data_IF_686917474462
#
_entry.id   IF_686917474462
#
_cell.length_a   1.000
_cell.length_b   1.000
_cell.length_c   1.000
_cell.angle_alpha   90.00
_cell.angle_beta   90.00
_cell.angle_gamma   90.00
#
_symmetry.space_group_name_H-M   'P 1'
#
loop_
_entity.id
_entity.type
_entity.pdbx_description
1 polymer ?
#
# COMPACT_ATOMS: atom_id res chain seq x y z
N UNK A 1 -17.23 18.66 6.68
CA UNK A 1 -15.88 18.30 5.89
C UNK A 1 -15.91 16.47 6.04
N UNK A 2 -15.74 15.77 7.45
CA UNK A 2 -15.97 14.44 7.75
C UNK A 2 -16.80 13.61 7.11
N UNK A 3 -18.19 14.05 7.54
CA UNK A 3 -18.88 13.62 6.77
C UNK A 3 -19.21 13.29 5.46
N UNK A 4 -18.87 14.99 5.03
CA UNK A 4 -19.17 14.71 3.39
C UNK A 4 -17.48 13.82 2.61
N UNK A 5 -16.34 13.76 3.35
CA UNK A 5 -15.45 12.78 2.73
C UNK A 5 -16.13 11.50 3.01
N UNK A 6 -17.25 10.72 4.18
CA UNK A 6 -17.11 9.35 3.60
C UNK A 6 -18.49 9.38 2.55
N UNK A 7 -19.37 10.58 2.53
CA UNK A 7 -20.28 10.39 1.46
C UNK A 7 -19.25 10.46 0.11
N UNK A 8 -18.07 10.97 0.12
CA UNK A 8 -17.91 11.08 -1.18
C UNK A 8 -17.15 9.51 -1.55
N UNK A 9 -16.38 9.14 -0.34
CA UNK A 9 -15.92 7.85 0.00
C UNK A 9 -17.15 6.79 -0.96
N UNK A 10 -18.24 6.91 -0.29
CA UNK A 10 -19.29 5.93 -0.50
C UNK A 10 -19.97 6.26 -1.76
N UNK A 11 -20.00 7.28 -2.55
CA UNK A 11 -20.64 7.36 -3.85
C UNK A 11 -19.15 6.94 -4.71
N UNK A 12 -18.11 7.12 -4.63
CA UNK A 12 -17.14 6.45 -5.11
C UNK A 12 -17.11 4.72 -5.28
N UNK A 13 -17.64 4.37 -4.34
CA UNK A 13 -17.37 2.92 -4.25
C UNK A 13 -19.09 2.59 -4.98
N UNK A 14 -20.16 3.08 -5.13
CA UNK A 14 -21.14 2.65 -5.91
C UNK A 14 -20.93 2.83 -7.70
N UNK A 15 -19.70 3.72 -7.63
CA UNK A 15 -19.27 4.21 -9.66
C UNK A 15 -19.36 2.64 -10.10
N UNK A 16 -19.25 2.62 -11.53
CA UNK A 16 -18.90 1.63 -12.10
C UNK A 16 -17.02 1.01 -12.16
N UNK A 17 -16.53 0.16 -11.81
CA UNK A 17 -15.54 -0.37 -12.06
C UNK A 17 -14.66 0.16 -12.97
N UNK A 18 -14.89 0.55 -14.45
CA UNK A 18 -14.68 0.81 -15.30
C UNK A 18 -14.31 2.50 -14.95
N UNK A 19 -15.07 3.02 -13.68
CA UNK A 19 -15.15 4.67 -13.61
C UNK A 19 -13.66 4.84 -13.56
N UNK A 20 -13.21 6.19 -13.88
CA UNK A 20 -12.30 6.89 -13.03
C UNK A 20 -12.37 7.52 -11.46
N UNK A 21 -13.73 7.24 -11.01
CA UNK A 21 -14.24 7.82 -9.78
C UNK A 21 -14.66 6.74 -8.65
N UNK A 22 -14.13 5.53 -9.33
CA UNK A 22 -14.29 4.00 -8.58
C UNK A 22 -13.43 4.21 -7.54
N UNK A 23 -13.61 4.41 -6.29
CA UNK A 23 -13.52 3.91 -5.17
C UNK A 23 -13.32 2.72 -4.38
N UNK A 24 -12.26 1.61 -4.62
CA UNK A 24 -11.87 0.33 -4.14
C UNK A 24 -11.58 -0.24 -2.55
N UNK A 25 -10.41 0.93 -2.42
CA UNK A 25 -9.95 0.94 -1.32
C UNK A 25 -9.76 2.23 -0.32
N UNK A 26 -9.92 2.08 1.09
CA UNK A 26 -9.71 3.59 2.05
C UNK A 26 -9.15 3.25 2.93
N UNK A 27 -8.42 4.16 3.37
CA UNK A 27 -7.72 4.75 4.81
C UNK A 27 -8.51 5.64 5.58
N UNK A 28 -8.21 5.15 6.90
CA UNK A 28 -9.33 6.18 8.16
C UNK A 28 -8.19 5.99 8.95
N UNK A 29 -8.06 6.83 9.50
CA UNK A 29 -7.34 7.34 10.49
C UNK A 29 -8.06 7.54 11.45
N UNK A 30 -8.21 6.35 12.91
CA UNK A 30 -9.04 7.10 14.06
C UNK A 30 -8.35 6.94 15.24
N UNK A 31 -8.95 7.69 16.31
CA UNK A 31 -8.42 7.57 17.84
C UNK A 31 -9.25 6.25 18.31
N UNK A 32 -8.93 5.07 19.15
CA UNK A 32 -9.75 4.54 19.95
C UNK A 32 -10.75 5.17 21.10
N UNK A 33 -11.92 4.61 21.04
CA UNK A 33 -12.70 4.87 22.31
C UNK A 33 -13.18 3.71 23.04
N UNK A 34 -14.02 3.51 23.95
CA UNK A 34 -14.09 2.84 25.23
C UNK A 34 -15.78 2.46 24.64
N UNK A 35 -16.59 3.30 23.78
CA UNK A 35 -17.66 3.51 23.59
C UNK A 35 -17.77 2.14 21.87
N UNK A 36 -19.13 1.70 22.27
CA UNK A 36 -19.68 0.75 21.10
C UNK A 36 -20.76 0.92 20.96
N UNK A 37 -21.46 0.46 19.62
CA UNK A 37 -22.75 0.95 19.57
C UNK A 37 -23.00 -0.59 18.84
N UNK A 38 -24.71 -0.96 18.69
CA UNK A 38 -25.32 -1.32 18.21
C UNK A 38 -25.84 -1.81 16.72
N UNK A 39 -25.25 -2.43 15.65
CA UNK A 39 -25.91 -2.27 14.53
C UNK A 39 -27.23 -3.03 14.50
N UNK A 40 -28.26 -2.36 13.04
CA UNK A 40 -29.65 -2.76 12.80
C UNK A 40 -29.50 -4.75 13.10
N UNK A 41 -28.75 -5.48 12.53
CA UNK A 41 -28.12 -6.38 12.48
C UNK A 41 -27.94 -7.29 14.45
N UNK A 42 -27.84 -6.25 15.37
CA UNK A 42 -27.73 -6.84 16.55
C UNK A 42 -25.98 -7.05 16.46
N UNK A 43 -25.25 -6.47 16.16
CA UNK A 43 -23.68 -6.78 16.06
C UNK A 43 -23.66 -5.55 17.03
N UNK A 44 -22.63 -5.83 17.91
CA UNK A 44 -21.95 -4.38 18.80
C UNK A 44 -20.42 -4.56 17.92
N UNK A 45 -20.45 -3.19 17.63
CA UNK A 45 -19.25 -2.87 17.04
C UNK A 45 -18.25 -1.42 17.67
N UNK A 46 -17.07 -1.87 17.77
CA UNK A 46 -16.52 -0.36 18.83
C UNK A 46 -16.17 0.74 17.77
N UNK A 47 -16.57 1.90 18.47
CA UNK A 47 -16.58 3.01 17.58
C UNK A 47 -15.63 3.92 17.87
N UNK A 48 -14.73 4.31 16.29
CA UNK A 48 -13.38 5.17 17.22
C UNK A 48 -13.97 6.34 16.14
N UNK A 49 -12.82 7.01 16.89
CA UNK A 49 -13.20 8.31 16.86
C UNK A 49 -12.12 9.63 15.54
N UNK A 50 -12.86 9.67 14.66
CA UNK A 50 -12.13 10.72 13.06
C UNK A 50 -11.75 12.25 13.35
N UNK A 51 -10.88 12.54 14.06
CA UNK A 51 -11.01 14.17 14.36
C UNK A 51 -10.79 14.95 13.18
N UNK A 52 -10.40 14.63 11.68
CA UNK A 52 -10.18 15.62 10.44
C UNK A 52 -10.24 14.48 9.55
N UNK A 53 -9.91 15.27 8.15
CA UNK A 53 -9.93 14.72 7.06
C UNK A 53 -8.61 14.16 6.62
N UNK A 54 -7.77 14.67 7.26
CA UNK A 54 -5.99 14.29 6.78
C UNK A 54 -6.19 12.87 7.13
N UNK A 55 -5.27 12.07 5.60
CA UNK A 55 -4.82 10.93 5.65
C UNK A 55 -6.05 9.92 5.95
N UNK A 56 -7.38 10.60 5.45
CA UNK A 56 -8.43 9.71 4.59
C UNK A 56 -8.33 9.89 3.19
N UNK A 57 -7.92 8.76 2.49
CA UNK A 57 -7.82 8.69 1.30
C UNK A 57 -8.89 7.66 0.62
N UNK A 58 -9.39 8.12 -0.55
CA UNK A 58 -10.03 7.03 -0.99
C UNK A 58 -9.26 6.72 -2.34
N UNK A 59 -8.46 5.28 -2.71
CA UNK A 59 -7.76 5.11 -4.23
C UNK A 59 -8.73 4.66 -4.95
N UNK A 60 -8.53 4.87 -5.91
CA UNK A 60 -8.69 4.36 -7.59
C UNK A 60 -7.67 3.49 -8.14
N UNK A 61 -7.72 2.35 -7.72
CA UNK A 61 -6.49 1.06 -8.45
C UNK A 61 -6.34 1.83 -10.25
N UNK A 62 -7.26 1.72 -11.17
CA UNK A 62 -6.96 2.34 -12.40
C UNK A 62 -5.81 3.33 -12.50
N UNK A 63 -6.65 4.76 -11.97
CA UNK A 63 -6.04 5.96 -11.90
C UNK A 63 -4.18 5.87 -11.10
N UNK A 64 -4.27 4.71 -10.17
CA UNK A 64 -3.03 4.25 -9.81
C UNK A 64 -2.24 3.85 -10.76
N UNK A 65 -2.47 3.03 -11.57
CA UNK A 65 -2.35 2.15 -12.59
C UNK A 65 -1.78 2.84 -13.56
N UNK A 66 -2.77 4.19 -14.20
CA UNK A 66 -2.07 4.90 -15.42
C UNK A 66 -1.31 5.65 -15.18
N UNK A 67 -1.39 6.26 -14.18
CA UNK A 67 -0.28 7.28 -13.01
C UNK A 67 1.21 6.42 -13.71
N UNK A 68 1.43 5.34 -12.74
CA UNK A 68 2.82 4.37 -12.90
C UNK A 68 3.18 4.08 -14.55
N UNK A 69 1.79 3.92 -15.37
CA UNK A 69 2.03 3.71 -16.36
C UNK A 69 2.44 4.81 -17.62
N UNK A 70 2.09 6.05 -16.98
CA UNK A 70 2.31 7.38 -17.72
C UNK A 70 4.12 7.53 -17.21
N UNK A 71 4.24 7.46 -16.25
CA UNK A 71 5.88 7.36 -15.41
C UNK A 71 6.77 6.53 -16.32
N UNK A 72 6.36 5.32 -16.43
CA UNK A 72 7.47 3.95 -17.36
C UNK A 72 7.26 3.99 -18.77
N UNK A 73 5.93 4.94 -19.43
CA UNK A 73 5.56 4.85 -20.82
C UNK A 73 7.17 4.66 -22.21
N UNK A 74 8.43 5.83 -21.55
CA UNK A 74 9.25 5.17 -22.44
C UNK A 74 10.08 4.14 -22.24
N UNK A 75 9.76 3.42 -21.43
CA UNK A 75 10.77 1.99 -21.43
C UNK A 75 9.77 0.84 -21.44
N UNK A 76 8.87 0.73 -21.76
CA UNK A 76 7.72 -0.17 -21.97
C UNK A 76 7.41 -0.27 -23.38
N UNK A 77 7.38 -1.31 -24.35
CA UNK A 77 6.88 -1.33 -25.87
C UNK A 77 5.95 -1.34 -25.94
N UNK A 78 5.32 -0.80 -27.07
CA UNK A 78 4.05 -0.47 -26.80
C UNK A 78 3.12 -2.10 -26.65
N UNK A 79 3.78 -3.13 -27.03
CA UNK A 79 3.27 -4.25 -27.78
C UNK A 79 3.33 -5.03 -25.53
N UNK A 80 4.34 -4.54 -24.91
CA UNK A 80 4.02 -5.19 -23.64
C UNK A 80 3.09 -4.20 -22.95
N UNK A 81 2.69 -2.86 -23.27
CA UNK A 81 1.70 -2.45 -22.10
C UNK A 81 0.68 -2.96 -21.64
N UNK A 82 -0.17 -4.02 -22.39
CA UNK A 82 -1.16 -4.43 -21.57
C UNK A 82 -0.83 -5.68 -20.20
N UNK A 83 0.31 -6.12 -20.45
CA UNK A 83 1.24 -7.15 -19.54
C UNK A 83 0.97 -6.20 -18.58
N UNK A 84 2.42 -5.06 -18.59
CA UNK A 84 3.09 -4.62 -17.53
C UNK A 84 1.53 -3.61 -17.24
N UNK A 85 0.64 -3.30 -17.28
CA UNK A 85 -0.64 -3.13 -16.93
C UNK A 85 -1.56 -3.70 -15.84
N UNK A 86 -1.99 -5.42 -16.63
CA UNK A 86 -1.93 -6.31 -15.39
C UNK A 86 -1.09 -6.48 -14.64
N UNK A 87 0.44 -6.59 -14.93
CA UNK A 87 1.21 -7.17 -13.64
C UNK A 87 1.25 -5.66 -12.67
N UNK A 88 0.95 -4.51 -12.73
CA UNK A 88 0.89 -3.29 -12.08
C UNK A 88 -0.59 -3.58 -11.00
N UNK A 89 -1.66 -4.08 -11.58
CA UNK A 89 -3.18 -4.11 -10.95
C UNK A 89 -2.95 -5.20 -9.93
N UNK A 90 -2.27 -6.65 -10.41
CA UNK A 90 -1.89 -7.61 -9.48
C UNK A 90 -1.29 -6.76 -8.47
N UNK A 91 0.05 -6.28 -8.61
CA UNK A 91 0.86 -6.23 -7.85
C UNK A 91 0.65 -5.28 -6.78
N UNK A 92 -0.94 -4.30 -6.68
CA UNK A 92 -1.30 -3.46 -5.89
C UNK A 92 -2.59 -4.29 -5.39
N UNK A 93 -3.22 -5.29 -6.30
CA UNK A 93 -4.34 -5.86 -5.37
C UNK A 93 -3.63 -6.75 -4.46
N UNK A 94 -2.54 -7.79 -4.99
CA UNK A 94 -1.45 -8.52 -3.63
C UNK A 94 -1.09 -7.61 -2.58
N UNK A 95 -0.60 -6.54 -2.37
CA UNK A 95 -0.56 -5.44 -1.81
C UNK A 95 -1.32 -5.44 -0.76
N UNK A 96 -2.81 -4.84 -1.17
CA UNK A 96 -3.98 -4.62 -0.23
C UNK A 96 -4.06 -5.91 0.90
N UNK A 97 -4.22 -7.21 -0.04
CA UNK A 97 -4.59 -8.46 0.18
C UNK A 97 -3.72 -8.97 1.75
N UNK A 98 -2.60 -9.32 1.43
CA UNK A 98 -1.22 -10.02 2.08
C UNK A 98 -1.46 -8.73 3.33
N UNK A 99 -1.55 -6.92 2.85
CA UNK A 99 -1.47 -6.41 4.33
C UNK A 99 -2.70 -5.91 5.09
N UNK A 100 -3.85 -5.93 4.18
CA UNK A 100 -4.97 -5.63 5.30
C UNK A 100 -5.45 -6.07 6.59
N UNK A 101 -5.33 -5.69 7.68
CA UNK A 101 -5.60 -6.04 9.18
C UNK A 101 -6.45 -5.04 9.91
N UNK A 102 -6.94 -5.55 11.04
CA UNK A 102 -7.60 -4.70 12.03
C UNK A 102 -7.15 -3.14 12.18
N UNK A 103 -5.82 -3.01 12.51
CA UNK A 103 -4.87 -1.89 12.55
C UNK A 103 -5.08 -1.45 13.99
N UNK A 104 -5.01 -2.40 14.96
CA UNK A 104 -4.99 -1.86 16.65
C UNK A 104 -3.74 -1.95 17.01
N UNK A 105 -2.86 -2.98 16.77
CA UNK A 105 -1.81 -2.75 17.04
C UNK A 105 -0.67 -2.13 16.32
N UNK A 106 1.06 -1.84 16.80
CA UNK A 106 1.43 -0.96 16.26
C UNK A 106 2.18 -1.36 14.85
N UNK A 107 2.23 -2.89 14.69
CA UNK A 107 2.44 -3.73 13.79
C UNK A 107 1.38 -3.54 12.31
N UNK A 108 0.15 -3.72 12.60
CA UNK A 108 -0.86 -4.04 12.29
C UNK A 108 -1.01 -2.24 11.46
N UNK A 109 -0.93 -1.38 12.58
CA UNK A 109 -0.98 0.30 11.83
C UNK A 109 -0.34 0.40 10.68
N UNK A 110 1.08 -0.47 10.97
CA UNK A 110 2.17 -0.57 9.81
C UNK A 110 2.45 -1.12 8.70
N UNK A 111 1.62 -1.85 9.00
CA UNK A 111 1.60 -2.96 7.67
C UNK A 111 -0.23 -2.01 6.73
N UNK A 112 -0.95 -2.02 7.59
CA UNK A 112 -1.76 -1.18 6.78
C UNK A 112 -1.45 0.35 5.98
N UNK A 113 -0.60 1.09 6.68
CA UNK A 113 0.17 2.65 6.17
C UNK A 113 0.89 1.83 5.05
N UNK A 114 1.87 0.94 5.18
CA UNK A 114 2.54 0.22 4.39
C UNK A 114 1.71 0.24 3.01
N UNK A 115 0.59 -0.23 3.19
CA UNK A 115 -0.60 -0.40 2.02
C UNK A 115 -0.79 1.09 1.45
N UNK A 116 -0.77 2.09 2.12
CA UNK A 116 -1.21 3.72 1.92
C UNK A 116 0.20 4.13 1.19
N UNK A 117 1.26 3.83 1.57
CA UNK A 117 2.42 4.54 1.00
C UNK A 117 3.05 3.72 -0.24
N UNK A 118 2.62 2.49 -0.53
CA UNK A 118 2.62 1.57 -1.75
C UNK A 118 1.69 2.70 -2.61
N UNK A 119 0.69 2.45 -2.27
CA UNK A 119 -0.21 3.51 -2.87
C UNK A 119 0.03 4.40 -3.99
N UNK A 120 0.76 5.53 -2.67
CA UNK A 120 1.16 6.48 -3.07
C UNK A 120 2.49 6.67 -4.02
N UNK A 121 3.06 5.79 -3.53
CA UNK A 121 4.59 5.36 -4.06
C UNK A 121 4.86 4.52 -5.50
N UNK A 122 3.24 4.38 -5.76
CA UNK A 122 3.29 3.01 -6.93
C UNK A 122 4.17 3.43 -8.30
N UNK A 123 4.49 4.72 -8.63
CA UNK A 123 5.70 5.03 -9.95
C UNK A 123 6.59 4.49 -9.44
N UNK A 124 7.04 4.58 -8.49
CA UNK A 124 8.35 3.81 -7.54
C UNK A 124 9.33 2.62 -8.09
N UNK A 125 7.52 1.74 -7.77
CA UNK A 125 7.44 0.06 -7.97
C UNK A 125 7.72 -0.35 -9.38
N UNK A 126 7.04 0.71 -10.19
CA UNK A 126 6.53 0.47 -11.09
C UNK A 126 7.72 0.15 -12.46
N UNK A 127 9.02 0.90 -12.15
CA UNK A 127 10.25 0.40 -12.72
C UNK A 127 10.73 -1.35 -12.86
N UNK A 128 10.37 -1.65 -11.59
CA UNK A 128 10.38 -3.33 -11.42
C UNK A 128 9.40 -4.41 -12.35
N UNK A 129 8.58 -3.61 -12.19
CA UNK A 129 7.37 -4.35 -12.97
C UNK A 129 8.04 -3.91 -14.66
N UNK A 130 8.24 -2.68 -14.68
CA UNK A 130 8.61 -2.84 -16.45
C UNK A 130 9.56 -3.57 -16.65
N UNK A 131 10.75 -4.28 -15.85
CA UNK A 131 11.84 -5.04 -16.05
C UNK A 131 11.33 -5.91 -15.55
N UNK A 132 9.73 -6.85 -15.54
CA UNK A 132 9.35 -8.03 -15.93
C UNK A 132 10.05 -8.78 -14.48
N UNK A 133 10.13 -8.10 -13.25
CA UNK A 133 9.91 -8.80 -11.67
C UNK A 133 8.64 -8.53 -10.94
N UNK A 134 8.38 -9.32 -10.36
CA UNK A 134 7.38 -9.60 -9.97
C UNK A 134 7.56 -9.29 -7.98
N UNK A 135 6.78 -9.25 -7.23
CA UNK A 135 6.84 -9.02 -5.64
C UNK A 135 6.87 -10.91 -5.09
N UNK A 136 8.10 -10.92 -4.60
CA UNK A 136 8.11 -12.10 -4.00
C UNK A 136 7.20 -11.77 -2.43
N UNK A 137 8.15 -11.37 -1.32
CA UNK A 137 8.10 -10.56 -0.10
C UNK A 137 7.75 -9.41 0.34
N UNK A 138 6.73 -9.51 1.45
CA UNK A 138 7.02 -7.88 2.08
C UNK A 138 7.55 -8.80 3.40
N UNK A 139 8.41 -8.21 4.04
CA UNK A 139 8.56 -8.11 5.34
C UNK A 139 8.43 -6.66 6.14
N UNK A 140 8.45 -6.65 7.28
CA UNK A 140 7.97 -5.83 8.20
C UNK A 140 8.44 -6.07 9.92
N UNK A 141 9.59 -5.47 9.65
CA UNK A 141 10.26 -5.28 10.93
C UNK A 141 10.40 -3.91 11.91
N UNK A 142 10.63 -4.37 13.15
CA UNK A 142 10.86 -3.02 13.85
C UNK A 142 12.30 -2.10 13.60
N UNK A 143 12.25 -1.16 13.17
CA UNK A 143 13.09 -0.21 12.50
C UNK A 143 13.98 0.09 13.94
N UNK A 144 15.33 -0.32 13.69
CA UNK A 144 16.39 0.35 14.37
C UNK A 144 16.75 2.03 14.62
N UNK A 145 16.34 2.34 13.27
CA UNK A 145 16.63 4.26 13.21
C UNK A 145 15.43 4.77 13.44
N UNK A 146 15.09 5.20 14.75
CA UNK A 146 14.41 5.94 15.20
C UNK A 146 14.95 6.74 16.32
N UNK A 147 14.17 7.78 16.20
CA UNK A 147 14.40 8.70 17.41
C UNK A 147 13.62 8.45 18.67
N UNK A 148 14.21 8.30 19.73
CA UNK A 148 13.46 8.23 21.21
C UNK A 148 12.19 8.56 21.12
N UNK A 149 11.09 7.81 21.85
CA UNK A 149 9.52 7.86 21.33
C UNK A 149 8.63 7.57 20.47
N UNK A 150 9.25 7.68 19.10
CA UNK A 150 9.21 7.28 17.75
C UNK A 150 8.78 5.51 18.13
N UNK A 151 7.55 5.36 16.83
CA UNK A 151 7.46 3.53 16.74
C UNK A 151 7.38 3.47 15.61
N UNK A 152 9.01 3.35 15.32
CA UNK A 152 9.43 2.41 13.45
C UNK A 152 9.15 1.44 13.06
N UNK A 153 9.23 1.23 11.86
CA UNK A 153 8.51 -0.33 11.27
C UNK A 153 9.68 0.05 9.82
N UNK A 154 10.13 -0.69 9.73
CA UNK A 154 10.92 -1.17 8.09
C UNK A 154 10.04 -2.23 7.57
N UNK A 155 10.06 -1.52 6.39
CA UNK A 155 9.13 -2.28 5.34
C UNK A 155 10.02 -2.14 3.93
N UNK A 156 10.19 -3.92 3.72
CA UNK A 156 10.79 -4.52 2.84
C UNK A 156 10.09 -4.96 1.80
N UNK A 157 10.30 -4.39 0.53
CA UNK A 157 9.58 -5.05 -0.61
C UNK A 157 10.16 -6.03 -1.86
N UNK A 158 10.68 -7.23 -1.88
CA UNK A 158 11.82 -7.98 -2.51
C UNK A 158 11.11 -7.87 -3.85
N UNK A 159 11.56 -7.77 -5.16
CA UNK A 159 11.31 -8.40 -6.39
C UNK A 159 11.77 -9.52 -7.04
N UNK A 160 11.40 -10.33 -7.67
CA UNK A 160 12.28 -10.95 -8.07
C UNK A 160 11.88 -11.58 -9.76
N UNK A 161 12.46 -12.20 -10.86
CA UNK A 161 12.40 -12.60 -12.00
C UNK A 161 12.02 -13.71 -12.31
N UNK A 162 10.79 -14.54 -12.45
CA UNK A 162 10.18 -15.51 -12.71
C UNK A 162 10.30 -15.92 -13.76
N UNK A 163 10.86 -15.54 -15.25
CA UNK A 163 11.75 -16.00 -15.51
C UNK A 163 13.31 -16.64 -15.63
N UNK A 164 14.12 -15.66 -15.10
CA UNK A 164 15.02 -16.00 -14.78
C UNK A 164 15.88 -16.18 -13.47
N UNK A 165 15.78 -17.21 -12.98
CA UNK A 165 16.20 -17.33 -11.58
C UNK A 165 17.65 -16.80 -10.88
N UNK A 166 18.40 -16.81 -11.72
CA UNK A 166 19.73 -16.10 -11.63
C UNK A 166 19.95 -14.97 -11.45
N UNK A 167 19.07 -14.25 -11.92
CA UNK A 167 18.70 -12.88 -12.14
C UNK A 167 18.69 -12.42 -10.73
N UNK A 168 19.64 -11.36 -9.92
CA UNK A 168 18.99 -10.87 -8.58
C UNK A 168 18.20 -10.39 -8.39
N UNK A 169 17.59 -10.36 -7.38
CA UNK A 169 16.49 -9.28 -6.83
C UNK A 169 16.61 -8.02 -6.41
N UNK A 170 15.67 -7.81 -6.68
CA UNK A 170 15.77 -6.34 -6.35
C UNK A 170 14.53 -5.98 -5.38
N UNK A 171 15.12 -5.03 -4.34
CA UNK A 171 14.65 -4.71 -2.75
C UNK A 171 14.28 -3.32 -2.62
N UNK A 172 13.37 -3.00 -2.12
CA UNK A 172 12.81 -1.58 -1.67
C UNK A 172 12.59 -1.50 -0.25
N UNK A 173 12.97 -0.65 0.23
CA UNK A 173 12.43 -0.41 1.69
C UNK A 173 12.57 1.06 2.47
N UNK A 174 11.32 1.01 3.06
CA UNK A 174 11.05 2.34 3.39
C UNK A 174 10.85 2.05 4.69
N UNK A 175 10.73 3.15 5.74
CA UNK A 175 10.85 3.17 7.36
C UNK A 175 9.45 3.99 7.93
N UNK A 176 7.96 3.53 8.43
CA UNK A 176 7.79 4.31 8.45
C UNK A 176 7.17 4.48 9.99
N UNK A 177 6.69 5.91 10.28
CA UNK A 177 6.21 5.59 12.17
C UNK A 177 5.21 6.21 12.27
N UNK A 178 4.53 5.10 13.20
CA UNK A 178 2.71 4.76 13.25
C UNK A 178 2.81 5.12 14.63
N UNK A 179 3.71 6.24 15.34
CA UNK A 179 3.11 6.54 16.76
C UNK A 179 2.14 7.68 16.97
N UNK A 180 2.06 8.49 15.91
CA UNK A 180 0.80 9.30 16.08
C UNK A 180 -0.31 8.94 15.28
N UNK A 181 -1.36 9.41 15.84
CA UNK A 181 -2.50 8.98 14.76
C UNK A 181 -2.38 9.32 13.40
N UNK A 182 -1.63 9.86 12.64
CA UNK A 182 -1.13 9.98 11.49
C UNK A 182 -0.11 9.47 11.31
N UNK A 183 0.22 8.58 10.49
CA UNK A 183 1.62 7.89 10.00
C UNK A 183 2.67 8.65 9.40
N UNK A 184 3.72 8.48 9.64
CA UNK A 184 4.36 9.16 8.60
C UNK A 184 5.78 8.77 8.24
N UNK A 185 6.14 8.28 6.44
CA UNK A 185 6.74 7.93 6.18
C UNK A 185 8.81 8.53 6.49
N UNK A 186 9.48 8.16 6.61
CA UNK A 186 10.43 8.63 7.15
C UNK A 186 11.69 8.75 5.63
N UNK A 187 12.25 9.89 5.16
CA UNK A 187 12.98 9.66 4.28
C UNK A 187 12.49 9.26 3.19
N UNK A 188 13.23 9.16 2.15
CA UNK A 188 12.54 8.08 0.81
C UNK A 188 13.06 6.63 0.65
N UNK A 189 12.45 6.32 -0.33
CA UNK A 189 12.14 4.81 -0.39
C UNK A 189 13.64 4.26 -1.27
N UNK A 190 14.33 3.18 -0.44
CA UNK A 190 15.64 3.01 -0.78
C UNK A 190 15.60 1.55 -1.71
N UNK A 191 16.77 1.55 -2.24
CA UNK A 191 16.46 0.90 -3.35
C UNK A 191 17.78 0.34 -3.34
N UNK A 192 18.05 -1.36 -3.73
CA UNK A 192 19.24 -2.63 -3.85
C UNK A 192 19.16 -3.35 -4.70
N UNK A 193 20.10 -3.64 -5.37
CA UNK A 193 20.14 -5.35 -5.52
C UNK A 193 20.80 -6.13 -4.90
N UNK A 194 19.93 -7.71 -4.40
CA UNK A 194 20.33 -8.43 -3.86
C UNK A 194 20.68 -9.61 -4.68
N UNK A 195 21.46 -10.47 -3.98
CA UNK A 195 22.18 -12.07 -5.28
C UNK A 195 20.76 -12.83 -5.50
N UNK A 196 20.67 -13.58 -6.18
CA UNK A 196 19.45 -14.50 -6.52
C UNK A 196 19.49 -15.80 -5.39
N UNK A 197 18.26 -15.76 -4.60
CA UNK A 197 18.33 -17.01 -4.20
C UNK A 197 19.03 -18.58 -4.77
N UNK A 198 20.03 -18.68 -4.39
CA UNK A 198 20.13 -19.90 -4.53
C UNK A 198 19.52 -21.13 -3.58
N UNK A 199 18.46 -22.00 -4.11
CA UNK A 199 18.00 -22.67 -3.27
C UNK A 199 18.95 -23.58 -2.57
N UNK A 200 19.05 -23.36 -0.96
CA UNK A 200 19.81 -24.47 -0.52
C UNK A 200 19.05 -25.56 -0.71
N UNK A 201 19.39 -26.74 -1.57
CA UNK A 201 18.78 -27.64 -1.27
C UNK A 201 19.60 -28.62 -0.22
#
# INVERSE_FOLDING_TARGET
>A
EIYEMFLLMLAGQLEPETSDDFVERISVPARRTNRTVELFSGQVVPVVMVHDVRGMYGWKVNSLVNAAMAAISRRVDEAQVPLVQQALTAFLNRVYNDLRNVGQTSRDRALNFAATNIFQAAVTFAQAIAERRQLDTITVEKSPFCRINSDCWDVKLEFYDPENSRRGRKLFRFTLDVKLLMPVTLGEVKSWSLPSQEKRI
#
